data_IF_613744397185
#
_entry.id   IF_613744397185
#
_cell.length_a   1.000
_cell.length_b   1.000
_cell.length_c   1.000
_cell.angle_alpha   90.00
_cell.angle_beta   90.00
_cell.angle_gamma   90.00
#
_symmetry.space_group_name_H-M   'P 1'
#
loop_
_entity.id
_entity.type
_entity.pdbx_description
1 polymer ?
#
# COMPACT_ATOMS: atom_id res chain seq x y z
N UNK A 1 -17.95 -14.08 9.02
CA UNK A 1 -18.71 -15.36 8.41
C UNK A 1 -17.61 -16.44 8.62
N UNK A 2 -17.35 -17.65 8.46
CA UNK A 2 -16.83 -18.79 8.08
C UNK A 2 -15.23 -18.32 7.02
N UNK A 3 -14.39 -17.80 7.42
CA UNK A 3 -13.36 -18.01 6.46
C UNK A 3 -12.51 -19.56 6.11
N UNK A 4 -12.76 -19.36 4.68
CA UNK A 4 -12.78 -20.76 3.87
C UNK A 4 -11.71 -20.77 2.95
N UNK A 5 -10.64 -20.15 3.86
CA UNK A 5 -8.82 -19.58 2.53
C UNK A 5 -8.39 -20.58 3.07
N UNK A 6 -7.23 -21.18 2.63
CA UNK A 6 -6.29 -21.90 2.79
C UNK A 6 -5.65 -21.25 3.92
N UNK A 7 -5.84 -21.83 5.31
CA UNK A 7 -5.18 -21.29 6.65
C UNK A 7 -3.62 -21.84 6.43
N UNK A 8 -2.75 -22.11 4.89
CA UNK A 8 -1.54 -22.63 5.32
C UNK A 8 -0.89 -21.74 3.69
N UNK A 9 0.01 -20.72 4.59
CA UNK A 9 0.98 -19.77 3.77
C UNK A 9 1.36 -21.13 2.66
N UNK A 10 2.02 -20.86 1.40
CA UNK A 10 2.65 -20.79 -0.14
C UNK A 10 3.48 -21.76 0.83
N UNK A 11 4.29 -22.89 0.02
CA UNK A 11 5.44 -23.66 0.40
C UNK A 11 7.01 -22.53 0.75
N UNK A 12 7.64 -22.49 1.39
CA UNK A 12 8.13 -21.74 1.80
C UNK A 12 8.03 -20.58 2.84
N UNK A 13 6.72 -20.03 3.09
CA UNK A 13 6.25 -19.38 3.91
C UNK A 13 5.92 -20.05 5.35
N UNK A 14 6.26 -18.81 6.42
CA UNK A 14 5.11 -19.25 7.66
C UNK A 14 4.30 -18.28 8.32
N UNK A 15 3.58 -18.87 8.82
CA UNK A 15 2.00 -18.34 9.31
C UNK A 15 2.35 -17.81 10.61
N UNK A 16 2.59 -16.34 10.29
CA UNK A 16 2.66 -15.29 11.85
C UNK A 16 1.89 -14.74 12.47
N UNK A 17 1.20 -15.29 13.15
CA UNK A 17 0.08 -14.19 14.36
C UNK A 17 0.67 -13.04 14.82
N UNK A 18 -0.10 -11.66 14.40
CA UNK A 18 0.10 -10.43 14.82
C UNK A 18 -1.19 -10.11 16.38
N UNK A 19 -2.31 -10.52 15.84
CA UNK A 19 -3.08 -10.53 17.04
C UNK A 19 -4.21 -11.35 16.61
N UNK A 20 -5.37 -11.52 17.29
CA UNK A 20 -6.19 -12.32 17.70
C UNK A 20 -7.24 -12.25 16.23
N UNK A 21 -7.08 -11.35 15.03
CA UNK A 21 -7.60 -10.61 14.31
C UNK A 21 -7.15 -10.62 12.87
N UNK A 22 -5.53 -10.82 12.93
CA UNK A 22 -4.39 -10.53 12.00
C UNK A 22 -3.70 -11.61 11.75
N UNK A 23 -3.35 -11.94 10.69
CA UNK A 23 -2.02 -13.17 10.54
C UNK A 23 -1.17 -12.62 8.97
N UNK A 24 -0.24 -12.89 8.67
CA UNK A 24 0.41 -12.88 7.55
C UNK A 24 1.40 -14.16 7.16
N UNK A 25 1.60 -14.86 5.90
CA UNK A 25 2.32 -15.28 5.60
C UNK A 25 3.92 -14.83 5.21
N UNK A 26 5.06 -14.84 6.44
CA UNK A 26 6.17 -14.35 6.07
C UNK A 26 7.19 -15.53 5.71
N UNK A 27 7.93 -15.00 4.26
CA UNK A 27 8.98 -16.18 4.18
C UNK A 27 9.84 -17.00 5.18
N UNK A 28 9.92 -18.07 5.10
CA UNK A 28 10.76 -18.84 6.43
C UNK A 28 11.75 -18.91 6.26
N UNK A 29 13.06 -18.33 7.31
CA UNK A 29 14.04 -18.17 7.29
C UNK A 29 14.60 -19.38 6.77
N UNK A 30 15.46 -19.03 5.85
CA UNK A 30 16.41 -20.16 5.54
C UNK A 30 17.21 -20.53 6.08
N UNK A 31 16.94 -22.35 6.84
CA UNK A 31 18.23 -22.93 7.22
C UNK A 31 19.67 -22.58 6.10
N UNK A 32 21.19 -22.74 6.46
CA UNK A 32 22.40 -22.13 6.10
C UNK A 32 22.58 -23.05 5.20
N UNK A 33 22.96 -22.55 4.18
CA UNK A 33 22.92 -23.30 2.59
C UNK A 33 23.95 -24.18 3.05
N UNK A 34 24.23 -25.28 2.58
CA UNK A 34 25.25 -26.25 2.68
C UNK A 34 26.18 -26.39 1.10
N UNK A 35 27.42 -26.70 1.78
CA UNK A 35 28.73 -26.16 0.56
C UNK A 35 28.48 -27.30 -0.39
N UNK A 36 28.61 -27.22 -1.50
CA UNK A 36 28.71 -27.87 -2.67
C UNK A 36 29.97 -28.91 -2.32
N UNK A 37 29.64 -30.29 -2.28
CA UNK A 37 30.36 -31.55 -2.28
C UNK A 37 30.44 -32.32 -3.73
N UNK A 38 31.60 -32.36 -3.92
CA UNK A 38 32.44 -33.38 -4.89
C UNK A 38 31.45 -34.37 -5.85
N UNK A 39 31.75 -34.18 -7.12
CA UNK A 39 31.23 -35.05 -8.60
C UNK A 39 31.49 -36.84 -7.98
N UNK A 40 30.94 -37.82 -9.49
CA UNK A 40 32.34 -38.49 -9.93
C UNK A 40 31.71 -38.31 -11.40
N UNK A 41 32.58 -38.65 -12.06
CA UNK A 41 33.00 -38.68 -13.35
C UNK A 41 32.49 -39.84 -14.07
N UNK A 42 32.47 -40.12 -15.38
CA UNK A 42 32.77 -41.03 -16.39
C UNK A 42 32.97 -40.61 -18.25
N UNK A 43 33.83 -40.35 -18.74
CA UNK A 43 34.42 -41.06 -20.09
C UNK A 43 33.84 -40.23 -20.99
N UNK A 44 34.80 -39.44 -21.72
CA UNK A 44 34.58 -39.24 -22.85
C UNK A 44 35.16 -40.22 -23.85
N UNK A 45 35.76 -39.85 -25.18
CA UNK A 45 36.62 -38.88 -26.04
C UNK A 45 35.50 -38.40 -26.92
N UNK A 46 36.07 -37.77 -28.31
CA UNK A 46 36.94 -37.94 -28.73
C UNK A 46 37.47 -36.06 -29.33
N UNK A 47 38.70 -35.62 -29.97
CA UNK A 47 38.97 -34.60 -31.19
C UNK A 47 39.93 -35.22 -31.88
N UNK A 48 40.76 -34.53 -33.00
CA UNK A 48 40.79 -32.88 -33.15
C UNK A 48 40.74 -33.13 -34.89
N UNK A 49 41.33 -32.00 -35.80
CA UNK A 49 42.37 -30.74 -35.47
C UNK A 49 41.84 -29.70 -36.20
N UNK A 50 42.75 -28.76 -35.98
CA UNK A 50 42.47 -27.22 -36.24
C UNK A 50 43.81 -26.62 -36.65
N UNK A 51 43.26 -25.62 -37.41
CA UNK A 51 44.77 -24.83 -38.91
C UNK A 51 43.93 -23.11 -38.74
N UNK A 52 44.90 -21.95 -38.92
CA UNK A 52 44.80 -20.61 -37.80
C UNK A 52 45.00 -19.24 -39.21
N UNK A 53 45.08 -18.44 -38.29
CA UNK A 53 45.78 -17.21 -38.95
C UNK A 53 44.39 -16.35 -39.16
N UNK A 54 44.50 -14.63 -38.73
CA UNK A 54 45.48 -13.63 -38.96
C UNK A 54 45.64 -13.20 -40.26
N UNK A 55 45.18 -11.52 -40.08
CA UNK A 55 46.00 -10.26 -39.69
C UNK A 55 44.97 -8.88 -39.85
N UNK A 56 45.41 -7.52 -39.78
CA UNK A 56 44.34 -6.63 -39.47
C UNK A 56 43.86 -5.64 -40.57
N UNK A 57 43.67 -4.64 -40.40
CA UNK A 57 43.99 -3.55 -40.97
C UNK A 57 43.15 -2.29 -40.36
N UNK A 58 43.49 -1.24 -39.97
CA UNK A 58 43.79 0.76 -39.96
C UNK A 58 42.01 0.93 -39.39
N UNK A 59 41.89 2.22 -38.48
CA UNK A 59 41.43 2.98 -38.27
C UNK A 59 41.84 4.23 -39.36
N UNK A 60 40.57 5.05 -39.67
CA UNK A 60 40.49 6.50 -39.60
C UNK A 60 39.36 7.23 -39.84
N UNK A 61 39.28 8.10 -38.81
CA UNK A 61 37.70 8.99 -38.05
C UNK A 61 36.77 9.13 -38.87
N UNK A 62 35.38 9.68 -39.21
CA UNK A 62 34.36 10.18 -39.63
C UNK A 62 33.76 11.13 -38.61
N UNK A 63 33.80 12.59 -38.09
CA UNK A 63 33.50 13.49 -37.18
C UNK A 63 31.98 13.63 -37.87
N UNK A 64 30.89 13.05 -37.03
CA UNK A 64 29.54 13.81 -36.63
C UNK A 64 28.67 14.34 -35.83
N UNK A 65 27.92 15.47 -36.27
CA UNK A 65 28.24 16.57 -34.82
C UNK A 65 27.03 16.17 -33.83
N UNK A 66 27.38 15.67 -32.78
CA UNK A 66 27.03 15.33 -31.52
C UNK A 66 25.85 16.48 -31.15
N UNK A 67 24.50 16.37 -31.44
CA UNK A 67 23.03 16.42 -30.97
C UNK A 67 22.89 16.42 -29.65
N UNK A 68 23.21 17.77 -28.59
CA UNK A 68 23.23 17.35 -27.20
C UNK A 68 21.70 17.47 -26.78
N UNK A 69 21.11 16.55 -26.32
CA UNK A 69 20.18 16.48 -25.64
C UNK A 69 20.12 17.09 -24.20
N UNK A 70 19.20 17.85 -23.63
CA UNK A 70 19.22 18.83 -22.81
C UNK A 70 19.39 17.68 -21.16
N UNK A 71 20.08 18.14 -20.17
CA UNK A 71 20.10 17.26 -19.11
C UNK A 71 18.26 17.06 -18.53
N UNK A 72 18.02 16.06 -18.11
CA UNK A 72 16.82 15.89 -17.14
C UNK A 72 17.08 16.60 -16.22
N UNK A 73 16.22 17.49 -15.81
CA UNK A 73 15.72 18.58 -14.79
C UNK A 73 15.26 17.07 -13.25
N UNK A 74 15.72 16.73 -12.70
CA UNK A 74 15.83 16.19 -11.67
C UNK A 74 14.31 17.11 -10.49
N UNK A 75 13.63 16.31 -10.40
CA UNK A 75 12.69 17.61 -9.33
C UNK A 75 13.13 16.97 -7.78
N UNK A 76 14.04 17.83 -7.14
CA UNK A 76 14.63 17.69 -6.19
C UNK A 76 13.70 17.45 -5.04
N UNK A 77 12.94 16.64 -4.62
CA UNK A 77 12.07 16.23 -3.50
C UNK A 77 12.87 15.63 -2.62
N UNK A 78 12.68 15.84 -1.46
CA UNK A 78 13.50 14.97 -0.46
C UNK A 78 13.22 13.17 -0.80
N UNK A 79 14.50 12.49 -0.52
CA UNK A 79 14.42 11.28 -0.46
C UNK A 79 13.46 10.25 -0.40
N UNK A 80 12.85 9.32 -0.84
CA UNK A 80 12.17 8.67 0.15
C UNK A 80 12.55 7.85 1.39
N UNK A 81 12.07 7.84 1.92
CA UNK A 81 12.29 7.17 3.52
C UNK A 81 11.92 6.24 4.03
N UNK A 82 13.35 5.07 3.35
CA UNK A 82 13.61 3.92 2.80
C UNK A 82 13.30 3.05 4.46
N UNK A 83 12.53 2.01 4.81
CA UNK A 83 12.66 0.87 5.89
C UNK A 83 13.38 -0.33 5.16
N UNK A 84 14.72 -0.62 5.24
CA UNK A 84 15.76 -1.46 4.67
C UNK A 84 15.65 -1.20 3.07
N UNK A 85 15.17 -0.20 2.34
CA UNK A 85 15.29 -0.21 1.20
C UNK A 85 13.42 0.20 0.79
N UNK A 86 12.43 -0.02 1.36
CA UNK A 86 11.03 0.00 0.52
C UNK A 86 10.42 1.52 1.80
N UNK A 87 10.14 2.21 0.75
CA UNK A 87 9.36 3.41 1.00
C UNK A 87 7.92 3.17 1.38
N UNK A 88 7.64 2.66 3.08
CA UNK A 88 6.58 2.66 3.70
C UNK A 88 6.25 3.45 4.80
N UNK A 89 5.14 3.36 5.19
CA UNK A 89 4.63 3.89 6.37
C UNK A 89 3.63 3.57 7.08
N UNK A 90 3.15 3.45 8.31
CA UNK A 90 1.63 3.70 8.83
C UNK A 90 1.46 4.39 10.21
N UNK A 91 2.28 5.96 10.34
CA UNK A 91 2.01 6.76 10.90
C UNK A 91 2.52 8.03 10.53
N UNK A 92 2.20 9.10 11.02
CA UNK A 92 2.24 10.52 10.20
C UNK A 92 3.56 11.43 11.45
N UNK A 93 4.73 10.20 12.36
CA UNK A 93 5.40 10.72 12.92
C UNK A 93 4.90 11.55 14.23
N UNK A 94 5.85 12.33 14.90
CA UNK A 94 5.68 13.31 16.41
C UNK A 94 4.85 14.34 15.91
N UNK A 95 3.65 13.84 15.51
CA UNK A 95 2.68 15.39 15.71
C UNK A 95 1.46 14.73 15.71
N UNK A 96 0.35 15.67 16.51
CA UNK A 96 -1.38 15.17 16.91
C UNK A 96 -1.74 15.40 15.70
N UNK A 97 -1.59 14.07 14.56
CA UNK A 97 -2.39 14.12 13.78
C UNK A 97 -3.15 12.69 13.60
N UNK A 98 -4.28 12.61 13.15
CA UNK A 98 -5.30 11.48 12.46
C UNK A 98 -5.26 11.36 10.87
N UNK A 99 -4.41 10.21 10.32
CA UNK A 99 -5.35 10.13 8.89
C UNK A 99 -5.97 8.70 8.88
N UNK A 100 -7.30 9.43 8.65
CA UNK A 100 -8.41 7.78 8.29
C UNK A 100 -8.01 7.43 6.86
N UNK A 101 -8.18 6.09 6.27
CA UNK A 101 -8.23 5.51 5.33
C UNK A 101 -9.85 4.68 5.28
N UNK A 102 -10.05 4.56 4.03
CA UNK A 102 -11.67 3.92 3.40
C UNK A 102 -10.86 2.64 2.69
N UNK A 103 -11.21 2.19 2.91
CA UNK A 103 -10.82 0.94 1.76
C UNK A 103 -11.89 0.20 0.81
N UNK A 104 -11.77 -0.82 -0.05
CA UNK A 104 -12.38 -1.78 -0.92
C UNK A 104 -13.39 -0.68 -2.27
N UNK A 105 -13.44 0.98 -2.14
CA UNK A 105 -14.41 1.49 -2.24
C UNK A 105 -15.98 0.84 -3.30
N UNK A 106 -16.80 1.00 -1.99
CA UNK A 106 -18.49 0.14 -2.43
C UNK A 106 -19.31 1.36 -3.12
N UNK A 107 -19.89 0.74 -4.08
CA UNK A 107 -20.67 1.50 -4.93
C UNK A 107 -22.07 2.48 -4.71
N UNK A 108 -22.70 1.70 -3.63
CA UNK A 108 -23.62 2.33 -2.45
C UNK A 108 -23.90 3.37 -2.08
N UNK A 109 -24.53 4.00 -1.46
CA UNK A 109 -24.72 5.46 -0.91
C UNK A 109 -23.38 5.96 0.01
N UNK A 110 -22.81 4.82 0.60
CA UNK A 110 -21.76 4.80 1.66
C UNK A 110 -20.59 5.64 0.85
N UNK A 111 -19.95 6.05 -0.16
CA UNK A 111 -19.00 7.07 -0.46
C UNK A 111 -19.59 8.65 -0.32
N UNK A 112 -21.07 8.84 -0.65
CA UNK A 112 -21.84 10.02 -0.56
C UNK A 112 -21.82 10.16 1.01
N UNK A 113 -22.41 9.32 1.97
CA UNK A 113 -22.68 8.96 3.08
C UNK A 113 -21.19 9.69 3.77
N UNK A 114 -19.89 9.15 3.47
CA UNK A 114 -18.76 9.17 4.31
C UNK A 114 -17.98 10.71 4.09
N UNK A 115 -18.72 11.16 2.42
CA UNK A 115 -18.30 12.52 2.50
C UNK A 115 -19.17 13.39 3.11
N UNK A 116 -20.30 13.06 3.33
CA UNK A 116 -21.25 14.03 4.11
C UNK A 116 -20.64 14.33 5.30
N UNK A 117 -20.24 13.14 6.11
CA UNK A 117 -20.36 13.08 7.36
C UNK A 117 -18.42 13.64 7.58
N UNK A 118 -17.88 13.18 6.81
CA UNK A 118 -16.18 14.23 6.63
C UNK A 118 -16.55 15.21 6.60
N UNK A 119 -17.15 16.13 6.21
CA UNK A 119 -17.62 17.40 6.10
C UNK A 119 -18.01 18.30 6.72
N UNK A 120 -18.93 17.44 7.70
CA UNK A 120 -19.98 18.19 8.87
C UNK A 120 -19.21 17.97 9.84
N UNK A 121 -18.17 16.80 10.65
CA UNK A 121 -16.98 16.72 11.15
C UNK A 121 -15.85 17.59 10.81
N UNK A 122 -15.78 18.65 9.83
CA UNK A 122 -14.64 19.27 9.23
C UNK A 122 -13.08 18.37 9.46
N UNK A 123 -12.98 16.81 8.44
CA UNK A 123 -12.64 15.87 8.58
C UNK A 123 -11.36 15.64 7.09
N UNK A 124 -10.56 15.35 6.69
CA UNK A 124 -9.62 14.89 5.65
C UNK A 124 -10.06 13.35 5.92
N UNK A 125 -9.75 12.30 4.90
CA UNK A 125 -9.48 10.94 5.09
C UNK A 125 -8.76 11.23 3.43
N UNK A 126 -8.98 9.52 3.00
CA UNK A 126 -8.16 9.02 1.94
C UNK A 126 -8.89 7.55 1.73
N UNK A 127 -9.38 7.47 0.33
CA UNK A 127 -9.82 6.27 0.28
C UNK A 127 -8.76 5.11 -0.94
N UNK A 128 -9.21 4.10 -0.60
CA UNK A 128 -7.96 2.90 -1.35
C UNK A 128 -8.94 1.80 -2.22
N UNK A 129 -8.82 2.69 -3.97
CA UNK A 129 -9.82 1.56 -5.13
C UNK A 129 -9.23 0.11 -4.97
N UNK A 130 -10.52 -0.60 -5.25
CA UNK A 130 -10.59 -2.02 -5.73
C UNK A 130 -11.16 -2.03 -6.64
N UNK A 131 -11.39 -1.60 -7.81
CA UNK A 131 -12.44 -1.06 -8.60
C UNK A 131 -13.17 -2.54 -9.61
N UNK A 132 -12.87 -3.78 -8.96
CA UNK A 132 -12.99 -4.97 -9.48
C UNK A 132 -13.46 -6.07 -8.42
N UNK A 133 -13.50 -5.42 -7.07
CA UNK A 133 -14.12 -6.08 -5.79
C UNK A 133 -15.51 -5.92 -6.48
N UNK A 134 -16.25 -5.04 -6.48
CA UNK A 134 -17.49 -4.98 -6.03
C UNK A 134 -18.19 -4.87 -7.80
N UNK A 135 -19.66 -4.76 -7.71
CA UNK A 135 -20.87 -4.65 -9.48
C UNK A 135 -20.15 -3.22 -9.58
N UNK A 136 -19.69 -3.27 -10.51
CA UNK A 136 -19.11 -1.57 -11.70
C UNK A 136 -20.14 -0.49 -11.18
N UNK A 137 -19.81 0.57 -10.46
CA UNK A 137 -19.67 1.67 -10.02
C UNK A 137 -20.31 2.56 -11.54
N UNK A 138 -21.44 2.90 -12.09
CA UNK A 138 -21.65 3.72 -13.01
C UNK A 138 -21.00 5.10 -12.38
N UNK A 139 -20.98 5.62 -11.14
CA UNK A 139 -20.96 6.92 -11.44
C UNK A 139 -19.38 6.80 -10.68
N UNK A 140 -18.49 5.84 -10.54
CA UNK A 140 -17.20 5.79 -10.00
C UNK A 140 -16.10 7.00 -10.35
N UNK A 141 -16.27 7.28 -11.10
CA UNK A 141 -15.70 8.66 -12.16
C UNK A 141 -16.10 10.26 -11.19
N UNK A 142 -17.47 10.30 -11.15
CA UNK A 142 -17.89 11.50 -10.60
C UNK A 142 -17.89 11.54 -9.25
N UNK A 143 -18.22 10.02 -8.72
CA UNK A 143 -17.23 9.94 -7.04
C UNK A 143 -15.93 10.19 -6.77
N UNK A 144 -15.26 10.06 -7.76
CA UNK A 144 -13.70 9.85 -6.97
C UNK A 144 -13.20 11.73 -7.43
N UNK A 145 -13.86 12.07 -7.97
CA UNK A 145 -13.77 13.49 -8.72
C UNK A 145 -14.35 14.69 -7.64
N UNK A 146 -15.36 13.88 -6.75
CA UNK A 146 -15.89 14.50 -5.58
C UNK A 146 -15.06 14.59 -4.39
N UNK A 147 -14.18 13.25 -4.51
CA UNK A 147 -13.83 12.56 -3.06
C UNK A 147 -12.78 14.17 -3.71
N UNK A 148 -11.89 13.86 -4.22
CA UNK A 148 -10.63 15.01 -4.96
C UNK A 148 -11.02 16.70 -4.70
N UNK A 149 -12.20 16.47 -4.93
CA UNK A 149 -12.42 18.05 -4.78
C UNK A 149 -13.09 18.84 -3.67
N UNK A 150 -13.37 17.82 -2.60
CA UNK A 150 -13.21 18.18 -1.14
C UNK A 150 -12.03 18.15 -0.54
N UNK A 151 -10.70 17.93 -1.07
CA UNK A 151 -9.89 18.11 -0.41
C UNK A 151 -9.58 16.71 0.32
N UNK A 152 -9.96 15.10 -0.25
CA UNK A 152 -9.50 14.11 0.45
C UNK A 152 -8.46 13.82 -0.69
N UNK A 153 -7.88 12.16 -0.50
CA UNK A 153 -7.02 11.51 -1.31
C UNK A 153 -7.21 10.15 -2.11
N UNK A 154 -6.90 9.68 -2.93
CA UNK A 154 -7.46 8.59 -3.53
C UNK A 154 -6.84 7.92 -3.95
N UNK A 155 -6.25 6.65 -3.72
CA UNK A 155 -4.87 5.86 -3.80
C UNK A 155 -5.43 4.33 -4.27
N UNK A 156 -4.49 3.46 -4.17
CA UNK A 156 -4.48 2.30 -5.16
C UNK A 156 -4.76 0.77 -3.93
N UNK A 157 -5.35 0.03 -3.95
CA UNK A 157 -5.85 -1.15 -3.54
C UNK A 157 -6.07 -2.37 -4.09
N UNK A 158 -5.02 -2.80 -5.57
CA UNK A 158 -5.13 -3.18 -6.23
C UNK A 158 -6.32 -3.54 -7.63
N UNK A 159 -6.99 -4.48 -8.12
CA UNK A 159 -8.08 -4.38 -9.08
C UNK A 159 -9.17 -5.13 -8.11
N UNK A 160 -9.05 -5.86 -8.12
CA UNK A 160 -10.05 -7.89 -7.41
C UNK A 160 -9.98 -7.89 -6.21
N UNK A 161 -9.29 -7.31 -5.17
CA UNK A 161 -8.75 -6.96 -3.98
C UNK A 161 -8.47 -8.53 -3.24
N UNK A 162 -7.45 -9.39 -3.98
CA UNK A 162 -7.08 -10.89 -4.12
C UNK A 162 -5.43 -10.62 -3.09
N UNK A 163 -5.47 -11.24 -2.61
CA UNK A 163 -3.86 -11.66 -1.75
C UNK A 163 -2.67 -11.35 -2.96
N UNK A 164 -2.07 -10.32 -2.54
CA UNK A 164 -1.09 -9.83 -3.56
C UNK A 164 0.13 -10.43 -3.83
N UNK A 165 0.13 -11.12 -2.43
CA UNK A 165 1.12 -12.37 -2.55
C UNK A 165 1.02 -13.71 -3.63
N UNK A 166 -0.27 -13.96 -3.33
CA UNK A 166 -0.44 -15.22 -4.67
C UNK A 166 -0.57 -14.94 -5.93
N UNK A 167 0.01 -13.28 -6.69
CA UNK A 167 0.39 -13.13 -7.58
C UNK A 167 1.30 -13.03 -8.52
N UNK A 168 2.01 -13.74 -9.59
CA UNK A 168 3.67 -13.12 -10.05
C UNK A 168 3.25 -11.88 -10.16
N UNK A 169 4.48 -11.59 -10.56
CA UNK A 169 5.08 -10.22 -10.73
C UNK A 169 4.03 -9.49 -11.86
N UNK A 170 3.66 -10.63 -13.10
CA UNK A 170 3.09 -10.09 -13.99
C UNK A 170 1.41 -9.54 -13.88
N UNK A 171 1.21 -10.75 -13.12
CA UNK A 171 -0.39 -10.52 -12.48
C UNK A 171 -0.67 -9.25 -12.07
N UNK A 172 0.19 -8.90 -10.52
CA UNK A 172 0.63 -7.38 -9.80
C UNK A 172 0.61 -6.75 -10.37
N UNK A 173 1.57 -6.16 -12.19
CA UNK A 173 1.45 -5.41 -13.05
C UNK A 173 0.51 -4.87 -12.79
N UNK A 174 -0.49 -6.06 -13.53
CA UNK A 174 -1.94 -6.08 -14.15
C UNK A 174 -2.93 -5.42 -13.10
N UNK A 175 -2.89 -5.81 -12.39
CA UNK A 175 -3.79 -5.12 -11.10
C UNK A 175 -3.82 -3.69 -10.68
N UNK A 176 -2.43 -3.43 -10.50
CA UNK A 176 -2.21 -2.16 -10.57
C UNK A 176 -2.48 -1.27 -12.05
N UNK A 177 -2.35 -1.89 -12.96
CA UNK A 177 -2.25 -1.42 -14.58
C UNK A 177 -3.86 -1.19 -14.69
N UNK A 178 -4.82 -2.07 -14.00
CA UNK A 178 -5.86 -1.98 -14.07
C UNK A 178 -6.95 -1.29 -13.63
N UNK A 179 -6.42 -1.13 -12.19
CA UNK A 179 -6.89 0.71 -11.31
C UNK A 179 -6.52 1.56 -11.68
N UNK A 180 -5.36 1.91 -12.28
CA UNK A 180 -4.37 2.99 -13.19
C UNK A 180 -5.33 3.17 -14.26
N UNK A 181 -6.19 2.10 -14.88
CA UNK A 181 -6.69 2.51 -16.38
C UNK A 181 -8.07 3.19 -15.80
N UNK A 182 -9.03 2.59 -14.87
CA UNK A 182 -9.83 3.50 -14.45
C UNK A 182 -9.75 4.35 -14.01
N UNK A 183 -8.60 4.95 -13.10
CA UNK A 183 -8.62 6.10 -12.70
C UNK A 183 -8.08 7.52 -13.39
N UNK A 184 -7.28 7.26 -14.26
CA UNK A 184 -6.22 8.14 -14.72
C UNK A 184 -6.59 7.62 -16.51
N UNK A 185 -6.92 6.77 -17.25
CA UNK A 185 -7.70 6.89 -18.35
C UNK A 185 -9.70 6.83 -18.48
N UNK A 186 -10.11 5.92 -18.13
CA UNK A 186 -11.49 5.85 -17.74
C UNK A 186 -12.28 7.30 -17.05
N UNK A 187 -11.64 7.86 -16.36
CA UNK A 187 -11.81 9.13 -15.48
C UNK A 187 -11.16 10.55 -16.03
N UNK A 188 -10.32 10.14 -16.51
CA UNK A 188 -9.41 11.36 -17.75
C UNK A 188 -8.55 11.94 -16.13
N UNK A 189 -8.16 11.44 -15.19
CA UNK A 189 -7.57 12.41 -14.03
C UNK A 189 -5.73 12.22 -14.52
N UNK A 190 -5.15 13.02 -14.12
CA UNK A 190 -3.75 13.11 -14.50
C UNK A 190 -2.96 11.44 -13.60
N UNK A 191 -1.99 11.17 -14.64
CA UNK A 191 -1.00 10.41 -14.13
C UNK A 191 -0.39 10.62 -12.82
N UNK A 192 -0.30 9.75 -12.20
CA UNK A 192 0.26 10.15 -10.54
C UNK A 192 -0.73 10.60 -9.50
N UNK A 193 -2.12 10.89 -10.28
CA UNK A 193 -3.17 11.25 -9.00
C UNK A 193 -3.42 10.26 -7.62
N UNK A 194 -2.98 9.00 -7.87
CA UNK A 194 -2.80 7.89 -7.02
C UNK A 194 -1.03 7.43 -6.16
N UNK A 195 -1.17 7.91 -5.53
CA UNK A 195 0.55 8.36 -5.19
C UNK A 195 1.06 6.85 -4.00
N UNK A 196 -0.13 6.35 -3.55
CA UNK A 196 -0.15 5.14 -2.53
C UNK A 196 -0.52 4.27 -3.00
N UNK A 197 -0.06 2.97 -2.06
CA UNK A 197 -0.60 1.69 -2.48
C UNK A 197 -0.48 0.90 -1.50
N UNK A 198 -2.46 0.33 -1.30
CA UNK A 198 -2.18 -0.22 0.10
C UNK A 198 -2.51 -1.82 -0.12
N UNK A 199 -1.58 -3.02 -0.06
CA UNK A 199 -1.95 -3.82 -0.53
C UNK A 199 -4.03 -5.22 0.68
N UNK A 200 -4.12 -5.49 -0.45
CA UNK A 200 -5.25 -6.03 0.62
C UNK A 200 -5.01 -6.95 1.18
N UNK A 201 -5.89 -7.02 2.15
CA UNK A 201 -5.44 -7.65 3.51
C UNK A 201 -4.25 -7.37 4.22
N UNK A 202 -3.68 -6.36 3.62
CA UNK A 202 -2.26 -5.85 4.64
C UNK A 202 -1.51 -6.87 4.06
N UNK A 203 -1.38 -7.59 3.31
CA UNK A 203 -0.36 -8.87 3.28
C UNK A 203 0.32 -8.49 1.63
N UNK A 204 2.08 -8.42 1.90
CA UNK A 204 2.98 -7.93 0.92
C UNK A 204 4.73 -8.49 1.51
N UNK A 205 5.21 -8.51 1.19
CA UNK A 205 6.63 -9.36 1.42
C UNK A 205 7.18 -8.48 1.08
N UNK A 206 9.16 -7.93 1.04
CA UNK A 206 10.18 -7.09 0.83
C UNK A 206 9.84 -7.45 -0.59
N UNK A 207 9.84 -8.54 -1.51
CA UNK A 207 10.53 -8.17 -3.17
C UNK A 207 9.28 -7.54 -3.64
N UNK A 208 7.92 -7.47 -3.15
CA UNK A 208 6.51 -7.25 -3.64
C UNK A 208 6.86 -5.46 -3.47
N UNK A 209 7.12 -5.44 -2.05
CA UNK A 209 6.74 -4.02 -1.94
C UNK A 209 7.57 -3.14 -2.43
N UNK A 210 9.48 -3.43 -2.96
CA UNK A 210 10.01 -3.18 -3.85
C UNK A 210 9.97 -2.80 -5.34
N UNK A 211 8.72 -4.06 -5.60
CA UNK A 211 8.52 -3.64 -7.03
C UNK A 211 7.26 -2.59 -6.99
N UNK A 212 6.29 -2.60 -5.98
CA UNK A 212 5.26 -1.56 -6.00
C UNK A 212 5.79 -0.06 -6.00
N UNK A 213 7.16 0.21 -5.35
CA UNK A 213 7.84 1.09 -4.73
C UNK A 213 8.60 1.32 -6.41
N UNK A 214 8.99 0.89 -7.04
CA UNK A 214 9.71 1.01 -8.23
C UNK A 214 9.01 1.31 -9.51
N UNK A 215 7.81 1.03 -9.36
CA UNK A 215 5.97 1.44 -10.10
C UNK A 215 5.97 3.09 -9.75
N UNK A 216 5.92 3.63 -8.30
CA UNK A 216 6.29 5.05 -7.86
C UNK A 216 5.24 4.74 -6.82
N UNK A 217 4.95 4.07 -6.64
CA UNK A 217 3.94 3.68 -5.33
C UNK A 217 4.10 3.77 -3.73
N UNK A 218 3.86 4.82 -2.83
CA UNK A 218 4.14 4.10 -1.28
C UNK A 218 3.57 3.48 -0.64
N UNK A 219 4.22 2.34 0.19
CA UNK A 219 3.62 1.33 0.67
C UNK A 219 2.78 1.73 2.17
N UNK A 220 1.48 1.87 2.55
CA UNK A 220 0.64 1.87 3.30
C UNK A 220 0.06 1.03 4.32
N UNK A 221 0.18 0.80 5.63
CA UNK A 221 -0.10 0.35 6.87
C UNK A 221 -1.15 0.86 7.62
N UNK A 222 -1.40 0.76 8.44
CA UNK A 222 -2.08 0.79 9.89
C UNK A 222 -1.33 0.91 11.04
N UNK A 223 -1.57 2.13 12.05
CA UNK A 223 -1.48 2.32 13.53
C UNK A 223 -2.61 1.41 13.94
N UNK A 224 -3.60 1.47 13.97
CA UNK A 224 -4.79 0.92 14.50
C UNK A 224 -5.73 0.61 13.14
N UNK A 225 -6.74 -0.85 13.25
CA UNK A 225 -7.65 -1.83 13.56
C UNK A 225 -8.86 -1.85 13.71
N UNK A 226 -10.05 -0.77 14.24
CA UNK A 226 -11.07 -0.81 14.48
C UNK A 226 -11.98 -2.35 14.37
N UNK A 227 -11.55 -3.09 13.55
CA UNK A 227 -12.09 -4.66 12.74
C UNK A 227 -13.68 -4.04 12.85
N UNK A 228 -13.97 -3.33 11.80
CA UNK A 228 -15.07 -2.89 11.27
C UNK A 228 -15.34 -3.89 10.01
N UNK A 229 -14.44 -4.27 9.46
CA UNK A 229 -14.20 -5.45 8.22
C UNK A 229 -15.20 -6.54 9.08
N UNK A 230 -15.10 -6.96 10.30
CA UNK A 230 -15.67 -8.17 10.26
C UNK A 230 -17.62 -7.75 10.28
N UNK A 231 -18.18 -8.41 9.94
CA UNK A 231 -19.42 -8.44 9.27
C UNK A 231 -20.31 -9.01 10.65
N UNK A 232 -20.25 -10.04 11.63
CA UNK A 232 -20.38 -10.07 13.02
C UNK A 232 -20.79 -8.74 14.05
N UNK A 233 -19.56 -8.10 13.28
CA UNK A 233 -19.34 -7.00 14.93
C UNK A 233 -19.21 -5.30 14.09
N UNK A 234 -19.42 -5.49 12.70
CA UNK A 234 -19.22 -4.07 12.43
C UNK A 234 -20.06 -2.64 12.59
N UNK A 235 -21.38 -3.31 13.65
CA UNK A 235 -22.06 -2.14 14.05
C UNK A 235 -21.10 -0.91 14.75
N UNK A 236 -21.56 0.51 15.17
CA UNK A 236 -21.27 1.78 15.52
C UNK A 236 -21.46 0.97 17.05
N UNK A 237 -22.02 0.53 17.60
CA UNK A 237 -21.80 -0.31 19.23
C UNK A 237 -20.78 -1.08 19.70
N UNK A 238 -19.82 -1.42 18.43
CA UNK A 238 -18.89 -2.46 19.02
C UNK A 238 -17.49 -1.93 18.48
N UNK A 239 -18.28 -1.74 16.75
CA UNK A 239 -16.22 -0.49 16.70
C UNK A 239 -15.92 0.35 17.23
N UNK A 240 -17.20 1.52 17.90
CA UNK A 240 -16.53 2.89 18.84
C UNK A 240 -16.17 2.07 20.21
N UNK A 241 -16.42 1.18 20.85
CA UNK A 241 -15.55 1.24 22.20
C UNK A 241 -14.44 0.11 21.70
N UNK A 242 -14.10 -0.36 20.89
CA UNK A 242 -12.88 -1.24 20.32
C UNK A 242 -11.70 0.07 19.56
N UNK A 243 -12.76 1.21 18.99
CA UNK A 243 -11.49 2.35 18.37
C UNK A 243 -10.86 2.97 19.86
N UNK A 244 -12.26 3.16 20.48
CA UNK A 244 -11.35 3.70 22.02
C UNK A 244 -10.57 2.98 22.95
N UNK A 245 -10.74 1.80 23.03
CA UNK A 245 -9.34 1.00 23.60
C UNK A 245 -8.45 1.32 22.71
N UNK A 246 -8.25 1.22 20.91
CA UNK A 246 -6.96 1.29 20.48
C UNK A 246 -6.57 3.17 20.78
N UNK A 247 -7.49 4.06 20.88
CA UNK A 247 -6.81 5.76 20.97
C UNK A 247 -6.33 5.72 22.39
N UNK A 248 -6.56 4.87 23.39
CA UNK A 248 -6.20 4.93 24.71
C UNK A 248 -4.52 4.54 24.89
N UNK A 249 -4.17 3.85 24.06
CA UNK A 249 -2.74 3.43 23.69
C UNK A 249 -1.91 4.59 23.19
N UNK A 250 -2.29 5.22 22.24
CA UNK A 250 -1.75 6.25 20.88
C UNK A 250 -0.85 7.14 22.23
N UNK A 251 0.34 7.23 22.17
CA UNK A 251 1.49 7.74 22.62
C UNK A 251 1.25 9.26 23.06
N UNK A 252 1.53 10.27 23.76
CA UNK A 252 1.18 11.69 24.04
C UNK A 252 2.27 11.93 22.85
N UNK A 253 1.41 13.12 21.94
CA UNK A 253 2.21 13.69 21.11
C UNK A 253 2.25 12.72 19.79
N UNK A 254 1.90 11.57 19.82
CA UNK A 254 2.21 10.90 18.64
C UNK A 254 0.68 10.78 17.59
N UNK A 255 0.79 10.50 16.38
CA UNK A 255 -0.38 10.57 15.26
C UNK A 255 -0.40 8.86 15.03
N UNK A 256 -1.61 8.14 14.45
CA UNK A 256 -1.85 7.73 13.88
C UNK A 256 -2.39 7.19 12.51
N UNK A 257 -2.19 6.30 11.41
CA UNK A 257 -3.21 6.17 10.36
C UNK A 257 -3.88 4.74 11.15
N UNK A 258 -5.51 5.50 10.85
CA UNK A 258 -6.89 4.09 11.04
C UNK A 258 -7.86 3.20 9.94
N UNK A 259 -7.57 2.09 9.75
CA UNK A 259 -8.20 1.19 8.60
C UNK A 259 -9.94 1.60 9.20
N UNK A 260 -10.58 1.97 8.13
CA UNK A 260 -12.08 1.39 8.08
C UNK A 260 -12.31 0.85 6.22
N UNK A 261 -13.23 0.38 6.27
CA UNK A 261 -14.04 -0.06 4.74
C UNK A 261 -15.00 0.59 4.28
N UNK A 262 -15.48 0.71 3.30
CA UNK A 262 -16.01 1.74 2.92
C UNK A 262 -17.98 1.33 2.99
N UNK A 263 -17.41 -0.43 3.20
CA UNK A 263 -19.16 -1.12 2.89
C UNK A 263 -19.40 -0.92 3.96
N UNK A 264 -18.88 -1.38 4.58
CA UNK A 264 -19.42 -0.93 6.49
C UNK A 264 -20.01 0.15 7.08
N UNK A 265 -19.58 1.74 5.85
CA UNK A 265 -19.90 2.51 6.48
C UNK A 265 -21.34 2.95 6.12
N UNK A 266 -22.74 2.03 6.99
CA UNK A 266 -24.04 2.17 6.45
C UNK A 266 -24.45 2.79 7.94
N UNK A 267 -26.52 2.42 7.76
CA UNK A 267 -26.74 2.87 9.15
C UNK A 267 -26.82 2.34 10.25
N UNK A 268 -26.55 0.20 9.44
CA UNK A 268 -26.48 -0.12 10.47
C UNK A 268 -24.97 -0.71 11.07
N UNK A 269 -24.09 -0.45 10.24
CA UNK A 269 -22.76 -0.44 10.62
C UNK A 269 -22.22 0.55 11.22
N UNK A 270 -21.18 1.08 10.45
CA UNK A 270 -20.56 2.07 11.06
C UNK A 270 -21.04 3.77 11.18
N UNK A 271 -22.05 4.40 10.54
CA UNK A 271 -22.25 5.40 10.48
C UNK A 271 -22.24 6.13 11.77
N UNK A 272 -21.69 7.36 11.54
CA UNK A 272 -21.88 8.42 12.96
C UNK A 272 -20.61 8.09 13.77
N UNK A 273 -19.64 7.08 13.37
CA UNK A 273 -18.21 6.91 13.79
C UNK A 273 -17.28 7.79 13.81
N UNK A 274 -17.77 8.88 12.38
CA UNK A 274 -16.55 9.75 12.60
C UNK A 274 -17.08 10.81 13.40
N UNK A 275 -18.19 11.01 14.05
CA UNK A 275 -18.77 12.34 15.25
C UNK A 275 -17.88 11.69 16.35
N UNK A 276 -17.72 10.23 16.72
CA UNK A 276 -17.30 9.92 17.75
C UNK A 276 -15.69 10.28 17.91
N UNK A 277 -14.77 9.89 16.37
CA UNK A 277 -13.73 10.23 16.54
C UNK A 277 -13.70 11.67 16.39
N UNK A 278 -14.06 12.48 16.01
CA UNK A 278 -13.91 14.22 15.90
C UNK A 278 -14.15 14.19 17.84
N UNK A 279 -15.44 14.48 18.34
CA UNK A 279 -15.07 14.40 19.57
C UNK A 279 -14.33 14.20 20.62
N UNK A 280 -14.07 12.46 20.38
CA UNK A 280 -12.52 12.37 21.00
C UNK A 280 -11.48 13.32 20.99
N UNK A 281 -10.77 13.70 19.34
CA UNK A 281 -9.79 13.65 18.92
C UNK A 281 -9.43 15.26 19.27
N UNK A 282 -10.48 16.16 18.77
CA UNK A 282 -10.39 17.56 19.11
C UNK A 282 -10.43 18.40 20.45
N UNK A 283 -11.16 17.55 21.63
CA UNK A 283 -10.50 18.27 22.78
C UNK A 283 -8.65 17.98 22.90
N UNK A 284 -8.17 17.38 22.41
CA UNK A 284 -6.58 16.79 22.15
C UNK A 284 -5.94 17.33 22.10
N UNK A 285 -6.62 18.38 20.63
CA UNK A 285 -5.95 19.06 19.73
C UNK A 285 -5.31 18.21 18.66
N UNK A 286 -5.89 17.37 18.06
CA UNK A 286 -5.74 16.77 16.70
C UNK A 286 -6.56 17.26 15.64
N UNK A 287 -5.55 16.98 14.43
CA UNK A 287 -6.41 17.64 13.33
C UNK A 287 -6.22 15.95 12.63
N UNK A 288 -7.54 16.09 11.57
CA UNK A 288 -7.64 14.88 10.57
C UNK A 288 -6.92 15.41 9.19
N UNK A 289 -6.90 14.74 8.63
CA UNK A 289 -5.50 14.64 7.59
C UNK A 289 -5.82 13.75 6.56
N UNK A 290 -5.16 13.63 5.37
CA UNK A 290 -5.01 12.68 4.34
C UNK A 290 -3.76 12.04 4.42
N UNK A 291 -4.17 10.41 3.71
CA UNK A 291 -2.52 10.03 3.74
C UNK A 291 -1.22 10.57 3.17
N UNK A 292 -1.76 11.48 2.91
CA UNK A 292 -0.88 11.78 1.36
C UNK A 292 0.06 13.42 2.09
N UNK A 293 -0.80 13.81 3.23
CA UNK A 293 -0.01 14.98 3.85
C UNK A 293 0.54 14.37 5.45
N UNK A 294 -0.15 13.32 5.79
CA UNK A 294 0.68 12.46 6.51
C UNK A 294 1.72 12.12 6.18
N UNK A 295 2.19 11.87 5.22
CA UNK A 295 3.39 11.45 4.44
C UNK A 295 4.23 12.28 3.90
N UNK A 296 4.39 13.45 3.14
CA UNK A 296 4.55 13.97 2.83
C UNK A 296 5.56 14.73 4.13
N UNK A 297 4.62 15.30 5.25
CA UNK A 297 5.32 15.53 6.55
C UNK A 297 5.63 14.74 7.47
N UNK A 298 5.77 14.24 7.05
CA UNK A 298 6.71 13.10 7.91
C UNK A 298 7.98 12.46 7.24
N UNK A 299 7.86 12.65 5.58
CA UNK A 299 8.99 12.59 5.14
C UNK A 299 9.99 13.84 5.50
N UNK A 300 9.28 15.32 5.27
CA UNK A 300 9.89 16.55 5.62
C UNK A 300 10.36 16.49 7.02
N UNK A 301 10.14 16.10 8.11
CA UNK A 301 10.63 15.47 9.43
C UNK A 301 12.00 14.65 9.71
N UNK A 302 11.96 13.76 8.35
CA UNK A 302 13.50 12.80 8.22
C UNK A 302 12.63 11.67 8.86
N UNK A 303 11.36 11.31 9.71
CA UNK A 303 11.41 10.68 10.39
C UNK A 303 10.27 9.10 10.04
N UNK A 304 9.87 9.65 8.82
CA UNK A 304 8.67 8.71 8.39
C UNK A 304 8.89 6.63 9.03
N UNK A 305 9.58 6.39 9.68
CA UNK A 305 9.27 5.12 9.77
C UNK A 305 8.53 4.20 9.90
N UNK A 306 8.33 2.88 10.29
CA UNK A 306 7.24 2.60 10.92
C UNK A 306 7.03 2.55 12.34
N UNK A 307 5.90 2.54 12.80
CA UNK A 307 5.85 3.37 14.29
C UNK A 307 5.94 1.88 15.17
N UNK A 308 6.40 0.77 15.00
CA UNK A 308 6.55 -0.22 15.92
C UNK A 308 4.98 -1.45 16.80
N UNK A 309 4.07 0.09 15.96
CA UNK A 309 2.74 -0.42 16.58
C UNK A 309 1.63 -0.59 15.87
N UNK A 310 0.78 -1.28 15.59
CA UNK A 310 -0.12 -1.76 14.63
C UNK A 310 1.21 -3.13 13.58
N UNK A 311 0.25 -3.76 12.55
CA UNK A 311 0.91 -4.33 11.68
C UNK A 311 1.91 -3.45 10.70
N UNK A 312 3.08 -3.43 11.43
CA UNK A 312 4.21 -2.54 10.28
C UNK A 312 4.02 -3.61 9.40
N UNK A 313 4.62 -3.30 8.25
CA UNK A 313 4.66 -3.96 6.50
C UNK A 313 6.12 -5.10 7.28
N UNK A 314 7.07 -5.39 8.50
CA UNK A 314 8.11 -5.68 8.33
C UNK A 314 8.73 -5.61 10.00
N UNK A 315 7.83 -6.04 10.87
CA UNK A 315 8.11 -6.61 11.76
C UNK A 315 9.17 -7.84 11.43
N UNK A 316 10.01 -7.54 11.58
CA UNK A 316 11.10 -8.65 10.97
C UNK A 316 12.19 -9.16 12.08
#
# INVERSE_FOLDING_TARGET
>A
MGYSGPTTCAAGSTCVQYSAYYSQCTPSASAPSASPSSSPSTNAPSSPPSVPSTSPSTAKPTTAPTTSSPPATTSGGPPPITNNGVSSYNWCGKRKWIALMFDDWWPSPAIDDILADLKANNMKASFFLAPGLSSPDPNICTKIKNVLAAGHSVNAHSYTHQHFTHFTAAERATEMKKTEDVVYTQCGLPAGTMKQFRPPYGDLNKEIALEVNKDGYTVISWTYDPVDWDASNNKLSTVWPKSQQLFSQLPSGSSAVILHHTWAYTSSGTKGLLANYKNYFAPLGYQFVTVDQCFDACRADGNCKLAGFGPGLYDF
#
